data_IF_694682509908
#
_entry.id   IF_694682509908
#
_cell.length_a   1.000
_cell.length_b   1.000
_cell.length_c   1.000
_cell.angle_alpha   90.00
_cell.angle_beta   90.00
_cell.angle_gamma   90.00
#
_symmetry.space_group_name_H-M   'P 1'
#
loop_
_entity.id
_entity.type
_entity.pdbx_description
1 polymer ?
#
# COMPACT_ATOMS: atom_id res chain seq x y z
N UNK A 1 -30.71 -2.21 1.38
CA UNK A 1 -29.69 -1.17 1.75
C UNK A 1 -28.68 -0.76 1.32
N UNK A 2 -28.08 0.38 1.90
CA UNK A 2 -27.30 1.35 0.50
C UNK A 2 -25.89 0.66 0.24
N UNK A 3 -25.27 1.21 -0.93
CA UNK A 3 -23.94 0.66 -1.09
C UNK A 3 -22.71 0.90 0.32
N UNK A 4 -22.93 1.97 1.02
CA UNK A 4 -22.14 2.57 1.71
C UNK A 4 -22.16 1.49 2.82
N UNK A 5 -23.64 0.69 3.37
CA UNK A 5 -24.42 -0.32 4.57
C UNK A 5 -23.03 -1.52 4.26
N UNK A 6 -23.61 -1.85 2.67
CA UNK A 6 -23.38 -3.49 2.43
C UNK A 6 -21.36 -3.21 2.22
N UNK A 7 -20.77 -2.13 2.02
CA UNK A 7 -19.29 -2.03 2.21
C UNK A 7 -19.30 -2.62 3.65
N UNK A 8 -19.64 -1.25 4.69
CA UNK A 8 -19.57 -1.34 5.96
C UNK A 8 -19.59 -3.06 6.64
N UNK A 9 -20.60 -3.71 5.95
CA UNK A 9 -21.09 -4.75 6.50
C UNK A 9 -19.95 -5.93 6.19
N UNK A 10 -19.58 -6.02 4.71
CA UNK A 10 -18.40 -6.83 4.15
C UNK A 10 -17.05 -6.02 4.16
N UNK A 11 -16.65 -5.72 5.49
CA UNK A 11 -15.69 -4.78 6.27
C UNK A 11 -14.06 -4.71 4.74
N UNK A 12 -14.95 -3.98 4.08
CA UNK A 12 -14.18 -3.55 2.94
C UNK A 12 -12.90 -2.25 3.24
N UNK A 13 -11.99 -2.37 2.96
CA UNK A 13 -10.92 -1.22 3.71
C UNK A 13 -9.88 -1.34 2.20
N UNK A 14 -9.23 0.10 2.34
CA UNK A 14 -8.15 -0.32 1.48
C UNK A 14 -7.12 -0.90 1.22
N UNK A 15 -7.36 -1.86 0.20
CA UNK A 15 -6.72 -2.71 0.05
C UNK A 15 -4.76 -2.58 -0.28
N UNK A 16 -4.69 -1.48 -0.77
CA UNK A 16 -2.85 -1.19 -1.03
C UNK A 16 -2.69 -0.55 -0.32
N UNK A 17 -2.50 -0.85 1.10
CA UNK A 17 -1.60 -0.84 1.94
C UNK A 17 -2.27 -0.03 3.38
N UNK A 18 -2.81 1.05 3.25
CA UNK A 18 -3.46 2.21 4.32
C UNK A 18 -4.46 1.87 4.95
N UNK A 19 -5.39 0.65 4.52
CA UNK A 19 -6.55 0.14 5.28
C UNK A 19 -7.42 1.10 5.97
N UNK A 20 -7.84 2.04 4.93
CA UNK A 20 -8.65 2.79 5.30
C UNK A 20 -10.41 2.60 5.07
N UNK A 21 -11.08 2.33 5.95
CA UNK A 21 -12.31 1.95 5.60
C UNK A 21 -12.92 2.38 4.50
N UNK A 22 -13.28 1.26 3.22
CA UNK A 22 -13.98 1.92 1.77
C UNK A 22 -14.75 2.41 2.02
N UNK A 23 -15.87 2.12 3.28
CA UNK A 23 -17.90 3.02 3.23
C UNK A 23 -17.08 4.22 3.39
N UNK A 24 -16.83 5.18 3.78
CA UNK A 24 -16.15 6.37 4.28
C UNK A 24 -15.95 7.27 2.76
N UNK A 25 -15.12 6.47 2.29
CA UNK A 25 -14.68 7.25 0.67
C UNK A 25 -16.24 6.91 -0.18
N UNK A 26 -16.89 5.90 0.01
CA UNK A 26 -18.21 5.67 -0.72
C UNK A 26 -19.51 6.97 0.13
N UNK A 27 -19.26 7.25 1.16
CA UNK A 27 -20.01 8.24 1.22
C UNK A 27 -19.69 9.78 1.00
N UNK A 28 -18.64 9.83 0.47
CA UNK A 28 -18.24 11.53 0.50
C UNK A 28 -18.65 11.77 -1.20
N UNK A 29 -18.87 13.16 -1.48
CA UNK A 29 -19.18 13.84 -2.98
C UNK A 29 -18.37 13.91 -3.73
N UNK A 30 -18.44 13.81 -5.28
CA UNK A 30 -17.33 14.00 -5.87
C UNK A 30 -17.07 14.19 -7.51
N UNK A 31 -16.62 14.55 -7.89
CA UNK A 31 -16.60 14.81 -9.64
C UNK A 31 -16.30 13.05 -10.59
N UNK A 32 -15.33 12.59 -9.62
CA UNK A 32 -14.36 11.35 -10.33
C UNK A 32 -13.41 10.70 -9.19
N UNK A 33 -14.45 9.32 -10.13
CA UNK A 33 -13.34 7.84 -9.31
C UNK A 33 -12.31 7.27 -9.98
N UNK A 34 -11.19 7.62 -9.39
CA UNK A 34 -10.06 7.15 -9.99
C UNK A 34 -9.12 5.79 -9.42
N UNK A 35 -9.90 4.83 -10.24
CA UNK A 35 -8.86 3.70 -9.72
C UNK A 35 -6.83 3.43 -9.90
N UNK A 36 -6.33 2.91 -8.78
CA UNK A 36 -5.19 2.69 -8.63
C UNK A 36 -4.59 1.73 -9.26
N UNK A 37 -4.84 0.85 -10.48
CA UNK A 37 -3.99 0.40 -11.15
C UNK A 37 -2.21 0.08 -11.03
N UNK A 38 -1.93 1.18 -10.69
CA UNK A 38 -0.16 1.85 -11.00
C UNK A 38 0.41 0.77 -10.15
N UNK A 39 0.23 -0.34 -9.64
CA UNK A 39 1.24 -1.24 -9.31
C UNK A 39 2.80 -0.65 -9.43
N UNK A 40 3.63 -0.25 -8.56
CA UNK A 40 4.87 0.47 -8.89
C UNK A 40 6.00 -0.14 -7.78
N UNK A 41 5.82 -1.18 -6.48
CA UNK A 41 6.84 -2.01 -5.77
C UNK A 41 7.40 -2.79 -6.79
N UNK A 42 8.78 -2.86 -6.52
CA UNK A 42 9.24 -3.96 -7.47
C UNK A 42 9.18 -5.46 -6.90
N UNK A 43 8.97 -5.96 -7.68
CA UNK A 43 8.66 -7.46 -7.49
C UNK A 43 7.18 -7.88 -6.81
N UNK A 44 6.06 -6.71 -6.99
CA UNK A 44 4.94 -7.33 -6.67
C UNK A 44 4.16 -7.17 -7.89
N UNK A 45 3.25 -7.83 -7.93
CA UNK A 45 2.42 -8.27 -9.29
C UNK A 45 0.75 -8.47 -9.06
N UNK A 46 0.26 -8.40 -7.47
CA UNK A 46 -0.60 -9.18 -7.69
C UNK A 46 -2.11 -7.99 -8.23
N UNK A 47 -2.04 -6.59 -8.07
CA UNK A 47 -2.28 -5.67 -8.79
C UNK A 47 -2.93 -5.88 -10.16
N UNK A 48 -1.35 -6.08 -10.94
CA UNK A 48 -1.28 -6.33 -12.24
C UNK A 48 -2.34 -7.90 -12.61
N UNK A 49 -2.43 -8.80 -11.40
CA UNK A 49 -3.29 -10.04 -12.18
C UNK A 49 -4.43 -10.49 -11.83
N UNK A 50 -4.46 -9.50 -10.27
CA UNK A 50 -5.82 -9.08 -10.34
C UNK A 50 -6.68 -8.28 -11.76
N UNK A 51 -6.06 -7.21 -12.06
CA UNK A 51 -6.32 -6.45 -13.54
C UNK A 51 -6.33 -7.37 -14.61
N UNK A 52 -5.65 -8.44 -14.64
CA UNK A 52 -5.84 -9.27 -15.99
C UNK A 52 -7.29 -10.30 -16.01
N UNK A 53 -7.18 -10.52 -14.86
CA UNK A 53 -8.13 -11.86 -14.83
C UNK A 53 -9.18 -11.51 -14.05
N UNK A 54 -9.73 -10.18 -13.38
CA UNK A 54 -10.92 -9.77 -12.74
C UNK A 54 -11.35 -7.87 -13.29
N UNK A 55 -10.71 -7.54 -14.38
CA UNK A 55 -11.04 -6.74 -14.93
C UNK A 55 -12.26 -5.94 -14.74
N UNK A 56 -13.48 -7.09 -15.26
CA UNK A 56 -15.03 -6.63 -15.02
C UNK A 56 -15.64 -6.64 -13.53
N UNK A 57 -14.99 -7.19 -12.47
CA UNK A 57 -15.45 -6.84 -11.11
C UNK A 57 -14.81 -5.54 -10.61
N UNK A 58 -13.51 -5.12 -11.21
CA UNK A 58 -13.25 -3.71 -10.87
C UNK A 58 -13.57 -2.79 -11.68
N UNK A 59 -13.93 -2.99 -12.69
CA UNK A 59 -15.07 -1.39 -13.49
C UNK A 59 -16.40 -1.68 -12.96
N UNK A 60 -17.00 -3.01 -12.44
CA UNK A 60 -18.31 -2.67 -11.67
C UNK A 60 -17.92 -1.83 -10.46
N UNK A 61 -16.75 -2.27 -9.54
CA UNK A 61 -16.45 -1.78 -8.54
C UNK A 61 -16.65 -0.25 -8.28
N UNK A 62 -15.79 0.49 -9.72
CA UNK A 62 -15.68 1.49 -10.12
C UNK A 62 -16.97 2.52 -10.33
N UNK A 63 -17.91 1.87 -11.19
CA UNK A 63 -19.23 2.18 -11.65
C UNK A 63 -20.33 2.60 -10.20
N UNK A 64 -19.83 1.19 -9.38
CA UNK A 64 -20.41 1.23 -7.82
C UNK A 64 -20.45 2.63 -6.79
N UNK A 65 -19.10 2.98 -6.71
CA UNK A 65 -18.37 4.35 -6.17
C UNK A 65 -18.75 5.60 -6.89
N UNK A 66 -18.60 5.72 -8.25
CA UNK A 66 -19.57 6.58 -9.37
C UNK A 66 -20.94 6.83 -8.66
N UNK A 67 -21.56 5.40 -8.84
CA UNK A 67 -22.81 5.84 -8.38
C UNK A 67 -23.04 6.32 -6.58
N UNK A 68 -22.44 5.84 -6.00
CA UNK A 68 -22.65 6.07 -4.45
C UNK A 68 -22.03 7.84 -4.35
N UNK A 69 -20.96 7.65 -4.99
CA UNK A 69 -20.66 9.44 -4.76
C UNK A 69 -21.17 10.16 -5.63
N UNK A 70 -22.04 10.21 -6.24
CA UNK A 70 -22.24 11.20 -7.46
C UNK A 70 -21.51 11.64 -8.99
N UNK A 71 -20.16 10.87 -8.65
CA UNK A 71 -19.31 10.95 -9.77
C UNK A 71 -19.42 10.76 -11.30
N UNK A 72 -19.45 11.87 -12.09
CA UNK A 72 -19.99 11.26 -13.70
C UNK A 72 -18.91 11.16 -14.36
N UNK A 73 -17.66 10.83 -14.23
CA UNK A 73 -15.99 10.39 -14.52
C UNK A 73 -15.81 8.89 -13.86
N UNK A 74 -15.49 7.88 -14.70
CA UNK A 74 -14.57 6.72 -13.74
C UNK A 74 -13.15 6.68 -14.83
N UNK A 75 -12.25 7.14 -14.02
CA UNK A 75 -10.52 6.39 -14.43
C UNK A 75 -9.82 5.24 -14.34
N UNK A 76 -9.51 5.01 -14.84
CA UNK A 76 -8.60 3.36 -14.13
C UNK A 76 -7.39 3.75 -15.01
N UNK A 77 -6.35 4.37 -13.75
CA UNK A 77 -5.08 4.35 -13.98
C UNK A 77 -4.31 3.03 -14.18
N UNK A 78 -3.80 2.87 -14.97
CA UNK A 78 -3.26 1.56 -15.36
C UNK A 78 -1.43 2.03 -15.79
N UNK A 79 -0.29 1.18 -15.67
CA UNK A 79 0.98 1.48 -16.61
C UNK A 79 1.00 0.68 -18.18
N UNK A 80 1.55 2.06 -19.06
CA UNK A 80 1.36 1.89 -20.08
C UNK A 80 1.98 0.46 -20.70
N UNK A 81 3.58 -0.26 -19.94
CA UNK A 81 3.76 -1.71 -19.53
C UNK A 81 2.79 -2.71 -19.51
N UNK A 82 1.83 -2.81 -18.80
CA UNK A 82 0.81 -3.97 -18.63
C UNK A 82 -0.42 -4.04 -19.63
N UNK A 83 -0.06 -4.26 -20.76
CA UNK A 83 -0.53 -4.70 -22.14
C UNK A 83 -1.57 -5.38 -21.50
N UNK A 84 -1.95 -6.68 -20.99
CA UNK A 84 -2.82 -7.42 -20.86
C UNK A 84 -4.02 -7.08 -20.14
N UNK A 85 -3.61 -6.17 -18.72
CA UNK A 85 -4.30 -5.97 -18.05
C UNK A 85 -5.46 -4.38 -18.91
N UNK A 86 -4.72 -3.73 -19.75
CA UNK A 86 -5.08 -2.72 -20.43
C UNK A 86 -6.24 -3.18 -21.48
N UNK A 87 -5.77 -4.26 -22.37
CA UNK A 87 -6.45 -5.10 -23.13
C UNK A 87 -8.13 -5.44 -22.29
N UNK A 88 -7.86 -6.48 -20.91
CA UNK A 88 -8.66 -6.46 -20.35
C UNK A 88 -9.88 -5.42 -20.35
N UNK A 89 -9.37 -4.11 -19.56
CA UNK A 89 -10.14 -3.38 -19.36
C UNK A 89 -10.78 -2.70 -20.13
N UNK A 90 -10.16 -2.28 -21.60
CA UNK A 90 -10.72 -2.00 -22.73
C UNK A 90 -11.70 -2.80 -23.17
N UNK A 91 -11.68 -3.95 -23.30
CA UNK A 91 -13.21 -5.05 -22.95
C UNK A 91 -14.16 -4.51 -21.54
N UNK A 92 -13.98 -4.55 -20.65
CA UNK A 92 -14.82 -4.31 -20.05
C UNK A 92 -15.30 -2.97 -19.71
N UNK A 93 -14.95 -1.79 -19.81
CA UNK A 93 -15.33 -0.26 -19.95
C UNK A 93 -16.51 -0.13 -20.94
N UNK A 94 -16.31 -0.95 -22.02
CA UNK A 94 -17.14 -1.00 -23.40
C UNK A 94 -18.96 -0.75 -23.19
N UNK A 95 -19.23 1.11 -23.37
CA UNK A 95 -20.02 0.69 -22.69
C UNK A 95 -20.91 1.92 -21.46
N UNK A 96 -19.57 2.21 -21.08
CA UNK A 96 -19.90 2.48 -19.72
C UNK A 96 -18.93 3.98 -20.06
N UNK A 97 -19.21 5.37 -18.41
CA UNK A 97 -18.56 6.42 -19.13
C UNK A 97 -16.92 6.42 -17.99
N UNK A 98 -16.60 5.37 -18.08
CA UNK A 98 -15.09 4.92 -17.59
C UNK A 98 -14.02 4.78 -18.57
N UNK A 99 -12.64 5.73 -18.34
CA UNK A 99 -11.87 5.35 -18.99
C UNK A 99 -10.88 4.94 -18.83
N UNK A 100 -9.75 4.64 -19.62
CA UNK A 100 -8.46 4.01 -18.98
C UNK A 100 -7.59 5.38 -19.35
N UNK A 101 -6.29 5.93 -18.35
CA UNK A 101 -5.56 6.79 -18.37
C UNK A 101 -3.98 5.61 -18.34
N UNK A 102 -3.34 6.20 -19.15
CA UNK A 102 -1.68 4.86 -19.35
C UNK A 102 -0.74 5.94 -18.48
N UNK A 103 -0.07 5.15 -17.83
CA UNK A 103 0.84 5.71 -16.72
C UNK A 103 2.20 5.38 -17.27
N UNK A 104 3.14 6.24 -16.99
CA UNK A 104 4.27 5.76 -17.59
C UNK A 104 4.59 4.56 -16.39
N UNK A 105 6.21 4.28 -16.74
CA UNK A 105 6.75 3.02 -15.67
C UNK A 105 7.61 3.49 -15.06
N UNK A 106 7.29 4.49 -14.02
CA UNK A 106 7.89 4.95 -12.82
C UNK A 106 7.46 4.36 -11.71
N UNK A 107 8.40 4.83 -10.91
CA UNK A 107 8.28 5.02 -8.96
C UNK A 107 8.17 6.35 -8.49
N UNK A 108 7.41 6.65 -7.65
CA UNK A 108 5.86 5.82 -7.23
C UNK A 108 4.68 6.28 -8.24
N UNK A 109 4.62 5.66 -9.27
CA UNK A 109 3.40 6.41 -10.10
C UNK A 109 1.54 6.21 -9.45
N UNK A 110 1.76 4.96 -8.35
CA UNK A 110 0.91 4.54 -7.30
C UNK A 110 0.54 5.45 -6.27
N UNK A 111 1.73 6.96 -6.10
CA UNK A 111 1.19 7.29 -4.81
C UNK A 111 -0.05 8.82 -5.33
N UNK A 112 -0.67 8.92 -4.44
CA UNK A 112 -2.40 9.20 -4.41
C UNK A 112 -2.34 10.65 -5.21
N UNK A 113 -0.85 11.67 -4.94
CA UNK A 113 -0.73 13.10 -5.62
C UNK A 113 -0.75 13.06 -6.88
N UNK A 114 0.23 12.04 -7.02
CA UNK A 114 1.27 12.16 -8.63
C UNK A 114 -0.34 11.33 -9.50
N UNK A 115 -0.89 10.34 -9.25
CA UNK A 115 -1.71 9.58 -9.90
C UNK A 115 -2.80 10.45 -10.34
N UNK A 116 -3.34 11.39 -8.92
CA UNK A 116 -4.59 12.40 -9.20
C UNK A 116 -3.81 13.41 -10.27
N UNK A 117 -2.87 14.19 -10.20
CA UNK A 117 -1.86 14.64 -11.27
C UNK A 117 -2.26 14.43 -12.71
N UNK A 118 -1.25 12.95 -12.61
CA UNK A 118 -1.43 12.67 -13.60
C UNK A 118 -2.58 12.18 -14.90
N UNK A 119 -3.71 11.78 -13.95
CA UNK A 119 -4.82 11.26 -14.75
C UNK A 119 -6.18 12.39 -14.78
N UNK A 120 -5.85 13.67 -14.10
CA UNK A 120 -7.04 14.33 -14.17
C UNK A 120 -6.24 16.15 -14.11
N UNK A 121 -4.72 16.33 -13.79
CA UNK A 121 -4.19 17.68 -13.86
C UNK A 121 -4.69 18.32 -12.68
N UNK A 122 -5.15 18.08 -11.75
CA UNK A 122 -5.40 18.50 -10.53
C UNK A 122 -4.08 18.68 -9.51
N UNK A 123 -3.76 19.37 -8.87
CA UNK A 123 -2.72 19.32 -8.07
C UNK A 123 -3.82 19.10 -6.62
N UNK A 124 -4.27 18.55 -5.84
CA UNK A 124 -4.37 18.26 -4.16
C UNK A 124 -3.42 19.40 -3.47
N UNK A 125 -4.07 20.56 -2.53
CA UNK A 125 -3.60 21.26 -1.45
C UNK A 125 -2.41 20.68 -0.69
N UNK A 126 -1.56 21.40 -0.31
CA UNK A 126 -0.72 20.95 0.80
C UNK A 126 -1.20 20.44 1.97
N UNK A 127 -1.13 19.44 2.39
CA UNK A 127 -1.63 18.20 3.32
C UNK A 127 -3.55 18.00 3.52
N UNK A 128 -3.15 18.36 2.00
CA UNK A 128 -4.68 18.12 1.44
C UNK A 128 -4.66 16.39 1.24
N UNK A 129 -6.25 16.04 0.63
CA UNK A 129 -6.68 14.50 0.44
C UNK A 129 -7.09 14.91 -1.28
N UNK A 130 -7.02 13.48 -1.74
CA UNK A 130 -8.04 13.98 -3.42
C UNK A 130 -9.23 14.46 -2.95
N UNK A 131 -9.83 14.07 -2.11
CA UNK A 131 -11.56 15.14 -2.19
C UNK A 131 -10.90 16.53 -2.27
N UNK A 132 -10.62 16.74 -1.62
CA UNK A 132 -10.18 18.46 -1.87
C UNK A 132 -10.05 18.77 -3.36
N UNK A 133 -9.76 17.85 -4.45
CA UNK A 133 -10.02 18.30 -5.28
C UNK A 133 -11.24 17.58 -6.36
N UNK A 134 -12.29 17.04 -6.05
CA UNK A 134 -13.01 16.40 -6.09
C UNK A 134 -12.98 14.85 -7.06
N UNK A 135 -11.60 14.35 -6.23
CA UNK A 135 -11.90 13.15 -6.79
C UNK A 135 -11.61 12.03 -5.37
N UNK A 136 -12.26 10.92 -5.72
CA UNK A 136 -12.00 9.48 -4.65
C UNK A 136 -10.52 8.55 -5.52
N UNK A 137 -9.72 8.48 -4.47
CA UNK A 137 -8.77 7.22 -5.18
C UNK A 137 -9.40 5.80 -4.44
N UNK A 138 -9.06 4.80 -5.25
CA UNK A 138 -9.15 3.27 -4.59
C UNK A 138 -8.56 2.42 -5.44
N UNK A 139 -7.56 1.89 -4.46
CA UNK A 139 -6.87 0.70 -5.36
C UNK A 139 -7.86 -0.46 -5.76
N UNK A 140 -7.31 -0.93 -7.31
CA UNK A 140 -7.86 -1.84 -8.22
C UNK A 140 -8.67 -2.58 -6.95
N UNK A 141 -7.80 -3.80 -6.25
CA UNK A 141 -8.16 -4.57 -5.07
C UNK A 141 -9.69 -4.41 -4.27
N UNK A 142 -9.49 -2.56 -3.62
CA UNK A 142 -10.49 -2.35 -3.21
C UNK A 142 -11.97 -2.52 -3.95
N UNK A 143 -11.55 -1.76 -5.16
CA UNK A 143 -12.92 -1.78 -5.94
C UNK A 143 -13.49 -3.12 -6.07
N UNK A 144 -12.41 -3.83 -6.24
CA UNK A 144 -12.98 -5.35 -6.60
C UNK A 144 -13.31 -6.30 -5.44
N UNK A 145 -13.09 -6.01 -4.21
CA UNK A 145 -13.94 -5.76 -3.17
C UNK A 145 -15.36 -4.96 -3.00
N UNK A 146 -15.74 -3.93 -3.34
CA UNK A 146 -16.39 -3.13 -3.02
C UNK A 146 -17.74 -4.01 -4.26
N UNK A 147 -17.24 -4.61 -5.52
CA UNK A 147 -18.15 -5.19 -6.40
C UNK A 147 -18.58 -6.41 -5.46
N UNK A 148 -17.84 -6.88 -4.84
CA UNK A 148 -18.05 -8.57 -4.24
C UNK A 148 -19.12 -7.85 -2.83
N UNK A 149 -18.68 -6.66 -2.42
CA UNK A 149 -19.82 -6.30 -0.88
C UNK A 149 -21.31 -6.29 -1.68
N UNK A 150 -21.48 -5.70 -2.88
CA UNK A 150 -22.56 -5.49 -3.07
C UNK A 150 -23.40 -6.94 -3.64
N UNK A 151 -22.94 -8.04 -3.61
CA UNK A 151 -23.26 -9.29 -3.59
C UNK A 151 -23.55 -9.79 -1.99
N UNK A 152 -22.99 -9.21 -1.18
CA UNK A 152 -23.29 -9.40 0.55
C UNK A 152 -21.84 -10.63 0.70
N UNK A 153 -21.32 -10.45 -0.24
CA UNK A 153 -19.89 -11.44 0.40
C UNK A 153 -18.99 -10.57 0.70
N UNK A 154 -18.23 -11.05 2.01
CA UNK A 154 -17.47 -10.46 2.75
C UNK A 154 -16.33 -10.48 2.19
N UNK A 155 -15.07 -9.54 3.14
CA UNK A 155 -13.55 -9.79 2.72
C UNK A 155 -13.19 -10.76 3.76
N UNK A 156 -12.92 -12.20 3.14
CA UNK A 156 -12.21 -12.97 3.82
C UNK A 156 -10.70 -13.17 3.17
N UNK A 157 -10.50 -13.11 2.21
CA UNK A 157 -9.14 -13.52 1.49
C UNK A 157 -8.56 -12.36 0.62
N UNK A 158 -7.05 -12.38 0.23
CA UNK A 158 -6.16 -11.27 0.15
C UNK A 158 -5.55 -11.78 -1.09
N UNK A 159 -5.43 -10.90 -2.12
CA UNK A 159 -4.49 -11.15 -3.30
C UNK A 159 -3.24 -10.99 -2.91
N UNK A 160 -2.29 -11.79 -2.74
CA UNK A 160 -0.82 -11.53 -2.26
C UNK A 160 0.34 -12.18 -3.65
N UNK A 161 1.40 -11.62 -3.81
CA UNK A 161 2.43 -11.89 -4.54
C UNK A 161 3.07 -12.53 -3.33
N UNK A 162 4.08 -13.34 -3.62
CA UNK A 162 5.25 -14.09 -3.54
C UNK A 162 6.46 -13.66 -4.07
N UNK A 163 7.59 -13.46 -3.99
CA UNK A 163 8.96 -13.23 -4.50
C UNK A 163 10.00 -13.32 -4.46
N UNK A 164 11.07 -13.03 -4.72
CA UNK A 164 12.36 -12.97 -4.40
C UNK A 164 13.02 -14.71 -4.60
N UNK A 165 13.90 -14.55 -3.54
CA UNK A 165 14.96 -16.09 -3.51
C UNK A 165 13.71 -17.11 -2.94
N UNK A 166 12.46 -17.08 -3.50
CA UNK A 166 11.85 -18.21 -3.67
C UNK A 166 11.80 -19.83 -4.84
N UNK A 167 11.04 -20.30 -4.70
CA UNK A 167 11.55 -21.51 -5.71
C UNK A 167 10.47 -21.47 -7.00
N UNK A 168 9.25 -20.44 -6.89
CA UNK A 168 8.75 -20.25 -7.79
C UNK A 168 7.31 -18.87 -7.10
N UNK A 169 7.71 -18.18 -8.05
CA UNK A 169 7.32 -16.51 -7.72
C UNK A 169 6.05 -16.65 -8.25
N UNK A 170 4.99 -16.34 -7.26
CA UNK A 170 3.71 -16.52 -8.08
C UNK A 170 2.44 -15.39 -7.33
N UNK A 171 1.66 -14.99 -7.93
CA UNK A 171 0.78 -14.36 -7.23
C UNK A 171 -1.01 -15.09 -7.14
N UNK A 172 -1.42 -15.27 -5.72
CA UNK A 172 -2.58 -16.02 -5.41
C UNK A 172 -3.42 -15.24 -4.53
N UNK A 173 -4.46 -15.90 -3.98
CA UNK A 173 -5.48 -15.46 -2.98
C UNK A 173 -4.98 -16.23 -1.88
N UNK A 174 -4.71 -15.52 -0.97
CA UNK A 174 -5.11 -16.43 0.16
C UNK A 174 -5.71 -15.80 1.54
N UNK A 175 -6.25 -16.65 2.12
CA UNK A 175 -7.27 -16.62 3.29
C UNK A 175 -6.70 -15.29 4.24
N UNK A 176 -7.53 -14.32 4.95
CA UNK A 176 -7.27 -13.54 5.75
C UNK A 176 -6.55 -14.33 7.32
N UNK A 177 -5.38 -14.17 7.59
CA UNK A 177 -5.23 -14.73 8.74
C UNK A 177 -3.93 -16.15 8.28
N UNK A 178 -4.14 -16.08 7.64
CA UNK A 178 -2.87 -17.24 6.62
C UNK A 178 -1.70 -16.68 7.13
N UNK A 179 -0.82 -17.72 7.97
CA UNK A 179 1.12 -17.43 8.03
C UNK A 179 1.31 -16.92 6.42
N UNK A 180 2.64 -16.22 7.21
CA UNK A 180 3.54 -15.97 6.57
C UNK A 180 4.28 -17.28 5.67
N UNK A 181 4.50 -17.78 6.73
CA UNK A 181 5.14 -19.07 6.27
C UNK A 181 4.42 -19.88 5.39
N UNK A 182 3.20 -20.19 5.57
CA UNK A 182 2.34 -21.05 4.56
C UNK A 182 2.10 -20.23 3.28
N UNK A 183 1.99 -19.21 3.15
CA UNK A 183 2.13 -18.18 2.00
C UNK A 183 3.38 -18.29 1.14
N UNK A 184 4.74 -18.41 2.16
CA UNK A 184 5.96 -18.65 1.13
C UNK A 184 6.20 -19.94 0.82
N UNK A 185 5.51 -20.76 1.67
CA UNK A 185 5.58 -22.32 1.01
C UNK A 185 4.88 -22.93 -0.20
N UNK A 186 3.56 -21.59 -0.26
CA UNK A 186 2.79 -21.91 -1.58
C UNK A 186 3.34 -21.60 -2.72
N UNK A 187 4.63 -20.90 -2.72
CA UNK A 187 5.82 -20.48 -3.49
C UNK A 187 6.97 -21.39 -3.82
N UNK A 188 6.92 -22.88 -2.94
CA UNK A 188 7.50 -23.74 -3.14
C UNK A 188 8.72 -23.48 -2.30
N UNK A 189 8.30 -22.55 -1.16
CA UNK A 189 9.99 -22.39 -0.44
C UNK A 189 10.72 -21.36 -0.50
N UNK A 190 11.22 -20.84 0.35
CA UNK A 190 12.89 -20.01 0.47
C UNK A 190 14.04 -21.06 -0.68
N UNK A 191 14.92 -20.64 -1.18
CA UNK A 191 15.77 -21.41 -2.06
C UNK A 191 17.26 -20.92 -1.31
N UNK A 192 17.17 -20.45 -0.03
CA UNK A 192 18.07 -20.13 0.56
C UNK A 192 18.12 -20.01 2.13
N UNK A 193 18.98 -20.92 2.66
CA UNK A 193 18.92 -20.68 4.09
C UNK A 193 18.66 -20.10 5.08
N UNK A 194 19.19 -18.56 5.15
CA UNK A 194 19.31 -17.73 6.02
C UNK A 194 18.27 -16.46 5.19
N UNK A 195 17.16 -16.22 5.39
CA UNK A 195 16.21 -14.92 4.75
C UNK A 195 15.41 -14.27 5.66
N UNK A 196 14.72 -12.71 5.41
CA UNK A 196 14.52 -12.08 5.94
C UNK A 196 13.05 -11.81 4.83
N UNK A 197 12.42 -11.31 4.92
CA UNK A 197 10.79 -11.11 4.21
C UNK A 197 10.90 -9.61 4.01
N UNK A 198 10.54 -9.00 3.15
CA UNK A 198 9.68 -7.43 2.89
C UNK A 198 7.94 -7.79 2.93
N UNK A 199 7.45 -7.25 3.86
CA UNK A 199 5.99 -7.58 3.64
C UNK A 199 5.36 -6.31 3.26
N UNK A 200 4.51 -6.23 2.37
CA UNK A 200 3.97 -5.29 1.27
C UNK A 200 5.16 -4.46 0.24
N UNK A 201 5.87 -4.88 -0.15
CA UNK A 201 7.13 -4.00 -0.89
C UNK A 201 8.28 -3.75 -0.37
N UNK A 202 9.59 -3.25 -0.98
CA UNK A 202 11.04 -3.03 -0.83
C UNK A 202 10.95 -1.75 -0.15
N UNK A 203 10.20 -1.02 -0.92
CA UNK A 203 10.57 0.00 -0.99
C UNK A 203 9.60 0.65 0.31
N UNK A 204 8.36 0.49 0.55
CA UNK A 204 7.37 1.22 1.70
C UNK A 204 7.09 -0.18 2.56
N UNK A 205 7.26 -1.54 2.29
CA UNK A 205 6.96 -2.31 3.16
C UNK A 205 7.75 -2.73 4.19
N UNK A 206 7.44 -3.61 5.47
CA UNK A 206 8.33 -3.37 6.60
C UNK A 206 9.25 -4.77 6.62
N UNK A 207 10.31 -4.92 7.42
CA UNK A 207 11.40 -6.07 7.08
C UNK A 207 10.95 -7.26 8.23
N UNK A 208 10.78 -8.18 8.26
CA UNK A 208 9.93 -9.17 9.03
C UNK A 208 11.01 -10.77 9.02
N UNK A 209 11.01 -11.25 9.98
CA UNK A 209 11.89 -12.30 10.45
C UNK A 209 11.24 -13.57 11.30
N UNK A 210 9.63 -12.75 11.53
CA UNK A 210 8.67 -13.75 12.18
C UNK A 210 7.71 -14.13 11.01
N UNK A 211 7.80 -15.43 10.65
CA UNK A 211 7.27 -15.65 9.35
C UNK A 211 5.68 -16.71 10.47
N UNK A 212 6.01 -16.36 11.75
CA UNK A 212 3.97 -16.55 12.21
C UNK A 212 3.32 -15.88 12.06
N UNK A 213 3.75 -14.41 11.64
CA UNK A 213 2.36 -13.42 11.32
C UNK A 213 1.69 -13.57 9.89
N UNK A 214 0.78 -13.36 10.35
CA UNK A 214 -0.57 -13.06 9.45
C UNK A 214 -0.75 -12.86 8.63
N UNK A 215 -0.66 -13.00 7.30
CA UNK A 215 -1.69 -12.35 6.59
C UNK A 215 -2.81 -11.50 6.27
N UNK A 216 -2.99 -10.00 6.66
CA UNK A 216 -4.04 -8.93 6.72
C UNK A 216 -4.56 -8.40 5.37
N UNK A 217 -5.83 -7.71 5.46
CA UNK A 217 -6.26 -7.16 4.37
C UNK A 217 -5.44 -5.95 3.87
N UNK A 218 -4.49 -5.86 4.04
CA UNK A 218 -3.61 -4.96 3.86
C UNK A 218 -2.18 -5.44 3.14
N UNK A 219 -2.14 -6.43 3.78
CA UNK A 219 -0.55 -7.06 3.12
C UNK A 219 -1.06 -7.15 1.37
N UNK A 220 0.13 -6.39 0.83
CA UNK A 220 0.55 -7.09 -0.18
C UNK A 220 0.97 -8.01 -1.45
N UNK A 221 2.22 -8.68 -0.62
CA UNK A 221 2.36 -9.40 -0.70
C UNK A 221 3.89 -9.63 -0.01
N UNK A 222 4.96 -10.54 -0.56
CA UNK A 222 6.39 -11.15 0.68
C UNK A 222 7.14 -10.94 -0.78
N UNK A 223 8.22 -10.51 -0.36
CA UNK A 223 9.46 -10.26 -1.37
C UNK A 223 10.39 -10.20 -0.17
N UNK A 224 11.25 -12.46 -0.66
CA UNK A 224 12.01 -12.81 0.32
C UNK A 224 13.37 -12.38 -0.19
N UNK A 225 14.43 -12.15 0.76
CA UNK A 225 15.53 -11.87 0.20
C UNK A 225 16.74 -12.33 0.94
N UNK A 226 17.48 -12.77 0.52
CA UNK A 226 18.90 -13.35 1.67
C UNK A 226 19.86 -12.18 2.89
N UNK A 227 19.45 -13.17 3.78
CA UNK A 227 19.74 -11.90 5.01
C UNK A 227 21.46 -11.30 5.06
N UNK A 228 22.13 -11.90 3.84
CA UNK A 228 23.38 -11.13 3.13
C UNK A 228 23.23 -9.99 2.44
N UNK A 229 21.76 -9.75 1.87
CA UNK A 229 21.64 -8.95 0.89
C UNK A 229 21.58 -7.79 1.06
N UNK A 230 21.87 -6.24 0.49
CA UNK A 230 22.38 -5.16 0.85
C UNK A 230 20.99 -4.34 1.65
N UNK A 231 20.24 -4.85 0.48
CA UNK A 231 18.78 -4.23 1.37
C UNK A 231 18.47 -4.65 2.98
N UNK A 232 18.69 -5.78 3.47
CA UNK A 232 18.39 -6.40 4.06
C UNK A 232 19.21 -5.77 5.54
N UNK A 233 20.84 -6.00 5.07
CA UNK A 233 21.58 -5.26 5.77
C UNK A 233 21.14 -3.54 6.39
N UNK A 234 20.67 -3.00 5.48
CA UNK A 234 20.55 -1.58 5.64
C UNK A 234 19.48 -1.48 6.26
N UNK A 235 18.31 -2.15 6.08
CA UNK A 235 17.11 -2.03 7.27
C UNK A 235 16.61 -2.77 7.91
N UNK A 236 18.12 -3.43 8.93
CA UNK A 236 17.91 -3.63 9.99
C UNK A 236 18.87 -2.93 11.08
N UNK A 237 19.50 -2.01 10.24
CA UNK A 237 20.37 -0.86 11.19
C UNK A 237 19.43 -0.34 12.09
N UNK A 238 20.31 -0.23 13.48
CA UNK A 238 18.93 0.69 14.44
C UNK A 238 19.07 2.31 14.03
N UNK A 239 17.66 2.78 14.22
CA UNK A 239 17.56 4.21 13.43
C UNK A 239 18.63 5.33 14.53
N UNK A 240 18.90 5.22 15.52
CA UNK A 240 20.48 6.00 16.43
C UNK A 240 21.38 5.46 15.71
N UNK A 241 21.59 4.15 14.90
CA UNK A 241 23.29 4.14 14.15
C UNK A 241 22.80 5.41 12.47
N UNK A 242 21.78 5.20 11.95
CA UNK A 242 21.22 5.56 10.69
C UNK A 242 21.66 7.46 10.65
N UNK A 243 21.06 7.51 11.88
CA UNK A 243 21.02 9.42 11.93
C UNK A 243 22.44 9.57 12.66
N UNK A 244 23.35 8.94 13.39
CA UNK A 244 24.43 9.15 13.54
C UNK A 244 25.57 9.35 12.65
N UNK A 245 25.02 8.36 11.43
CA UNK A 245 25.84 8.06 9.91
C UNK A 245 25.23 9.29 8.91
N UNK A 246 24.19 9.71 9.07
CA UNK A 246 24.07 10.80 8.56
C UNK A 246 24.71 12.10 9.06
N UNK A 247 24.47 12.19 10.21
CA UNK A 247 24.98 13.27 11.09
C UNK A 247 26.32 13.46 10.41
N UNK A 248 27.16 12.85 10.04
CA UNK A 248 28.41 12.78 10.10
C UNK A 248 29.14 12.99 8.57
N UNK A 249 28.36 12.31 7.81
CA UNK A 249 28.70 11.67 6.49
C UNK A 249 28.00 12.21 5.09
N UNK A 250 26.64 13.12 5.60
CA UNK A 250 25.66 13.87 4.98
C UNK A 250 26.72 14.99 4.23
N UNK A 251 27.14 15.24 2.98
CA UNK A 251 27.75 16.25 2.19
C UNK A 251 27.02 17.19 1.63
N UNK A 252 25.70 16.96 2.02
CA UNK A 252 24.70 18.21 1.36
C UNK A 252 24.28 18.11 -0.13
N UNK A 253 24.85 17.34 -0.96
CA UNK A 253 24.49 17.28 -2.23
C UNK A 253 23.23 17.31 -3.13
N UNK A 254 22.01 17.35 -2.26
CA UNK A 254 20.51 17.68 -2.55
C UNK A 254 19.99 16.91 -3.48
N UNK A 255 20.66 15.84 -3.83
CA UNK A 255 20.15 14.64 -5.01
C UNK A 255 18.74 13.86 -4.16
N UNK A 256 18.51 14.00 -2.87
CA UNK A 256 17.49 13.45 -2.38
C UNK A 256 16.20 13.96 -2.59
N UNK A 257 16.53 15.05 -2.52
CA UNK A 257 15.11 16.44 -2.30
C UNK A 257 15.02 16.42 -4.28
N UNK A 258 16.19 16.84 -5.29
CA UNK A 258 16.06 16.67 -6.43
C UNK A 258 15.41 15.59 -7.27
N UNK A 259 15.57 14.31 -6.43
CA UNK A 259 14.79 13.06 -7.32
C UNK A 259 13.45 12.64 -6.33
N UNK A 260 13.08 13.72 -5.19
CA UNK A 260 11.90 13.50 -4.40
C UNK A 260 10.46 13.91 -5.23
N UNK A 261 9.36 12.54 -5.59
CA UNK A 261 8.33 13.14 -6.26
C UNK A 261 7.88 13.49 -5.82
N UNK A 262 7.44 14.13 -4.44
CA UNK A 262 6.56 15.21 -4.48
C UNK A 262 7.04 16.74 -4.23
N UNK A 263 8.70 16.76 -4.17
CA UNK A 263 9.33 18.13 -4.76
C UNK A 263 8.92 18.57 -6.15
N UNK A 264 9.32 17.25 -6.79
CA UNK A 264 9.18 17.33 -8.07
C UNK A 264 7.54 17.92 -8.79
N UNK A 265 6.87 17.52 -8.14
CA UNK A 265 5.25 17.99 -8.04
C UNK A 265 5.13 19.01 -7.57
N UNK A 266 6.16 19.96 -7.02
CA UNK A 266 5.72 20.79 -6.50
C UNK A 266 5.45 20.83 -5.00
N UNK A 267 5.73 20.05 -4.34
CA UNK A 267 5.60 20.31 -2.82
C UNK A 267 6.83 20.41 -2.36
N UNK A 268 6.51 21.37 -1.03
CA UNK A 268 8.12 21.57 -0.60
C UNK A 268 8.24 20.62 0.63
N UNK A 269 8.62 20.11 -0.48
CA UNK A 269 9.79 18.30 0.78
C UNK A 269 11.16 18.38 -0.07
N UNK A 270 11.94 18.75 1.14
CA UNK A 270 13.48 18.73 1.35
C UNK A 270 14.17 18.14 2.40
N UNK A 271 14.11 16.72 1.34
CA UNK A 271 15.35 15.46 2.83
C UNK A 271 16.33 16.48 2.91
N UNK A 272 17.08 16.75 1.88
CA UNK A 272 18.76 17.05 2.09
C UNK A 272 18.81 18.27 3.37
N UNK A 273 17.68 19.01 3.82
CA UNK A 273 17.37 19.78 4.41
C UNK A 273 17.10 19.05 5.80
N UNK A 274 16.56 18.01 6.08
CA UNK A 274 16.07 17.43 6.85
C UNK A 274 17.60 16.27 7.24
N UNK A 275 17.95 16.13 6.54
CA UNK A 275 19.32 15.64 6.87
C UNK A 275 20.76 16.42 7.46
N UNK A 276 20.45 17.84 7.14
CA UNK A 276 21.12 18.88 7.54
C UNK A 276 20.56 19.06 9.01
N UNK A 277 19.31 19.20 9.68
CA UNK A 277 18.93 19.35 11.07
C UNK A 277 19.45 18.10 12.12
N UNK A 278 19.75 16.91 11.36
CA UNK A 278 20.88 16.02 12.41
C UNK A 278 21.91 16.53 12.95
N UNK A 279 22.92 17.57 12.21
CA UNK A 279 23.70 18.26 12.55
C UNK A 279 23.40 19.00 13.51
N UNK A 280 22.37 19.51 14.06
CA UNK A 280 22.14 20.51 14.47
C UNK A 280 21.87 20.22 16.77
N UNK A 281 22.21 20.66 16.95
CA UNK A 281 22.55 20.18 18.82
C UNK A 281 21.27 21.24 19.56
N UNK A 282 21.17 21.42 19.05
CA UNK A 282 19.98 22.82 19.90
C UNK A 282 18.65 23.42 19.33
N UNK A 283 18.38 23.33 18.26
CA UNK A 283 17.49 23.74 17.46
C UNK A 283 15.96 22.83 17.68
N UNK A 284 15.52 23.35 18.77
CA UNK A 284 14.18 23.00 19.05
C UNK A 284 13.18 23.79 18.19
N UNK A 285 13.85 24.36 17.05
CA UNK A 285 12.99 24.67 15.71
C UNK A 285 12.86 23.40 14.79
N UNK A 286 11.22 23.06 14.95
CA UNK A 286 10.52 22.44 13.76
C UNK A 286 10.57 23.19 11.96
N UNK A 287 11.52 24.38 11.87
CA UNK A 287 11.34 24.89 10.79
C UNK A 287 11.76 23.91 10.05
N UNK A 288 12.94 22.62 10.31
CA UNK A 288 13.93 22.10 9.11
C UNK A 288 13.00 20.34 9.37
N UNK A 289 12.24 20.39 10.14
CA UNK A 289 11.54 19.17 9.72
C UNK A 289 10.27 19.33 9.34
N UNK A 290 9.56 20.63 9.16
CA UNK A 290 8.13 20.97 8.49
C UNK A 290 8.51 20.39 6.93
N UNK A 291 10.13 20.48 6.35
CA UNK A 291 10.04 20.09 5.29
C UNK A 291 10.09 18.25 4.54
N UNK A 292 9.71 18.05 5.92
CA UNK A 292 9.09 16.10 6.19
C UNK A 292 7.88 16.33 5.59
N UNK A 293 6.82 17.73 5.91
CA UNK A 293 5.27 16.97 6.90
C UNK A 293 4.53 16.68 5.60
N UNK A 294 5.03 16.94 4.39
CA UNK A 294 4.27 16.58 3.01
C UNK A 294 5.37 14.98 2.48
N UNK A 295 5.98 14.94 2.89
CA UNK A 295 6.85 13.35 2.41
C UNK A 295 5.87 12.10 2.90
N UNK A 296 5.79 11.38 1.76
CA UNK A 296 4.88 10.07 1.36
C UNK A 296 5.26 8.82 2.30
N UNK A 297 7.05 9.30 2.08
CA UNK A 297 7.73 7.81 2.56
C UNK A 297 7.74 6.83 1.70
N UNK A 298 7.85 6.85 0.43
CA UNK A 298 8.00 6.17 -0.68
C UNK A 298 9.70 5.45 -0.69
N UNK A 299 10.66 5.96 0.03
CA UNK A 299 11.85 5.12 0.26
C UNK A 299 12.90 6.06 -0.75
N UNK A 300 12.36 6.44 -2.09
CA UNK A 300 13.68 6.76 -3.28
C UNK A 300 14.73 7.45 -2.86
N UNK A 301 14.69 8.64 -1.57
CA UNK A 301 15.78 9.30 -1.68
C UNK A 301 16.68 8.36 -0.59
N UNK A 302 16.19 7.15 -0.03
CA UNK A 302 17.32 6.12 0.70
C UNK A 302 17.60 5.47 -0.18
N UNK A 303 17.13 5.18 -0.75
CA UNK A 303 17.23 3.60 -1.29
C UNK A 303 17.87 4.17 -2.78
N UNK A 304 17.53 4.71 -3.38
CA UNK A 304 17.84 5.63 -4.89
C UNK A 304 19.10 6.85 -4.82
N UNK A 305 18.59 7.46 -4.66
CA UNK A 305 19.02 8.56 -4.57
C UNK A 305 20.22 9.02 -3.78
N UNK A 306 20.47 9.14 -2.98
CA UNK A 306 21.59 9.28 -1.76
C UNK A 306 22.95 8.51 -2.27
N UNK A 307 23.72 9.18 -3.16
CA UNK A 307 25.04 8.34 -3.58
C UNK A 307 26.09 7.82 -2.02
N UNK A 308 25.67 8.67 -0.79
CA UNK A 308 26.73 8.35 0.35
C UNK A 308 25.94 6.90 0.75
N UNK A 309 24.62 6.13 0.52
CA UNK A 309 23.58 5.34 0.80
C UNK A 309 22.95 5.85 2.20
N UNK A 310 22.64 6.39 2.68
CA UNK A 310 21.98 7.22 4.20
C UNK A 310 20.92 6.98 4.10
N UNK A 311 20.09 7.92 4.81
CA UNK A 311 18.87 7.25 5.31
C UNK A 311 17.99 8.65 5.56
N UNK A 312 17.99 9.56 4.34
CA UNK A 312 17.05 10.44 3.97
C UNK A 312 15.54 10.18 4.37
N UNK A 313 14.90 8.90 4.20
CA UNK A 313 13.80 8.97 4.39
C UNK A 313 13.56 8.67 5.74
N UNK A 314 14.00 7.58 6.68
CA UNK A 314 13.89 7.36 7.79
C UNK A 314 14.34 8.40 8.83
N UNK A 315 15.00 10.02 8.58
CA UNK A 315 15.12 11.13 8.94
C UNK A 315 13.34 11.81 8.92
N UNK A 316 13.27 11.59 7.44
CA UNK A 316 12.22 12.38 7.38
C UNK A 316 10.52 12.35 8.17
N UNK A 317 10.97 10.80 8.36
CA UNK A 317 9.62 9.97 8.78
C UNK A 317 9.84 10.19 10.31
N UNK A 318 11.33 10.09 10.69
CA UNK A 318 11.21 10.61 12.58
C UNK A 318 10.49 12.33 12.43
N UNK A 319 11.02 12.77 11.82
CA UNK A 319 10.74 14.46 11.79
C UNK A 319 8.96 14.29 11.72
N UNK A 320 8.84 14.03 10.91
CA UNK A 320 7.31 13.67 11.24
C UNK A 320 6.63 13.13 12.24
N UNK A 321 7.04 12.50 12.66
CA UNK A 321 6.60 11.59 14.00
C UNK A 321 7.05 12.55 15.24
N UNK A 322 7.91 13.62 15.32
CA UNK A 322 8.27 14.22 16.37
C UNK A 322 7.37 15.33 16.26
N UNK A 323 6.77 16.37 15.10
CA UNK A 323 6.09 17.25 14.68
C UNK A 323 4.54 16.68 15.69
N UNK A 324 4.61 15.53 15.07
CA UNK A 324 3.03 14.88 15.34
C UNK A 324 2.69 15.01 17.20
N UNK A 325 4.05 14.54 17.85
CA UNK A 325 3.99 14.52 18.81
C UNK A 325 3.92 15.99 19.86
N UNK A 326 4.59 16.83 19.09
CA UNK A 326 4.41 18.35 19.53
C UNK A 326 3.19 19.13 19.17
N UNK A 327 2.59 18.46 18.14
CA UNK A 327 1.34 19.36 17.94
C UNK A 327 2.09 20.06 16.48
N UNK A 328 3.05 20.31 15.89
CA UNK A 328 3.58 20.89 14.90
C UNK A 328 2.60 20.94 13.74
N UNK A 329 2.29 21.69 13.05
CA UNK A 329 1.39 21.70 11.73
C UNK A 329 2.42 22.29 10.83
N UNK A 330 2.47 22.05 9.45
CA UNK A 330 3.02 22.97 8.34
C UNK A 330 2.09 24.13 8.32
N UNK A 331 3.27 24.62 7.92
CA UNK A 331 2.90 26.38 7.42
C UNK A 331 3.13 26.88 6.52
N UNK A 332 4.00 26.20 5.42
CA UNK A 332 4.13 26.72 4.23
C UNK A 332 3.81 27.46 3.17
N UNK A 333 4.21 27.63 1.63
CA UNK A 333 3.42 27.60 0.95
C UNK A 333 2.65 26.76 0.05
N UNK A 334 1.27 27.59 0.20
CA UNK A 334 -0.21 27.13 -0.33
C UNK A 334 -0.29 26.60 -1.66
N UNK A 335 0.66 27.53 -2.50
CA UNK A 335 0.56 27.75 -4.15
C UNK A 335 1.33 26.17 -4.39
N UNK A 336 1.01 25.51 -4.87
CA UNK A 336 1.55 24.57 -6.08
C UNK A 336 1.75 24.33 -7.79
N UNK A 337 3.14 24.19 -8.10
CA UNK A 337 3.52 24.15 -9.15
C UNK A 337 4.47 23.20 -9.63
N UNK A 338 4.02 22.46 -10.58
CA UNK A 338 4.96 20.94 -10.73
C UNK A 338 6.28 22.00 -11.47
N UNK A 339 7.40 21.13 -11.01
CA UNK A 339 8.63 21.57 -11.12
C UNK A 339 9.08 21.06 -12.60
N UNK A 340 9.67 22.58 -13.34
CA UNK A 340 9.54 22.16 -15.30
C UNK A 340 10.58 20.95 -15.23
N UNK A 341 11.21 19.95 -14.54
CA UNK A 341 11.58 19.16 -14.67
C UNK A 341 10.76 18.06 -14.54
N UNK A 342 9.74 17.75 -13.60
CA UNK A 342 8.80 16.64 -12.92
C UNK A 342 8.80 15.48 -14.29
N UNK A 343 9.25 15.73 -15.56
CA UNK A 343 9.13 14.34 -16.36
C UNK A 343 10.47 13.99 -16.42
N UNK A 344 11.28 14.94 -16.33
CA UNK A 344 13.00 14.28 -16.69
C UNK A 344 13.24 13.58 -15.72
N UNK A 345 12.90 14.09 -13.99
CA UNK A 345 12.92 13.07 -13.15
C UNK A 345 12.59 11.98 -12.34
N UNK A 346 11.73 11.36 -13.28
CA UNK A 346 10.98 10.35 -13.47
C UNK A 346 12.01 9.34 -13.06
N UNK A 347 12.12 8.35 -11.52
CA UNK A 347 12.79 7.25 -11.82
C UNK A 347 12.13 6.00 -12.43
N UNK A 348 12.68 5.50 -13.61
CA UNK A 348 11.93 4.39 -14.05
C UNK A 348 12.60 3.09 -13.35
N UNK A 349 11.64 2.31 -12.95
CA UNK A 349 11.60 1.06 -11.98
C UNK A 349 12.31 0.21 -12.13
N UNK A 350 13.01 -0.18 -13.66
CA UNK A 350 13.69 -0.72 -14.27
C UNK A 350 15.35 -0.81 -13.52
N UNK A 351 15.56 1.38 -13.85
CA UNK A 351 16.95 1.71 -13.04
C UNK A 351 16.52 1.43 -11.33
N UNK A 352 15.47 1.56 -10.69
CA UNK A 352 15.27 1.66 -9.43
C UNK A 352 15.67 -0.43 -9.55
N UNK A 353 14.95 -1.46 -9.58
CA UNK A 353 15.43 -2.61 -9.55
C UNK A 353 16.78 -2.63 -9.39
N UNK A 354 17.38 -2.27 -10.54
CA UNK A 354 18.82 -2.65 -11.09
C UNK A 354 19.68 -1.94 -9.38
N UNK A 355 19.25 -0.24 -9.15
CA UNK A 355 20.03 0.07 -7.83
C UNK A 355 19.56 -1.02 -6.56
N UNK A 356 18.52 -1.15 -6.45
CA UNK A 356 18.24 -1.81 -5.34
C UNK A 356 18.95 -3.77 -5.58
N UNK A 357 19.58 -3.65 -6.33
CA UNK A 357 20.51 -5.05 -6.39
C UNK A 357 19.13 -6.51 -6.46
N UNK A 358 17.87 -5.67 -7.49
CA UNK A 358 16.82 -7.21 -7.11
C UNK A 358 16.66 -7.35 -8.56
N UNK A 359 17.25 -7.00 -9.99
CA UNK A 359 16.85 -8.04 -10.87
C UNK A 359 16.72 -9.11 -11.19
N UNK A 360 18.04 -10.11 -10.59
CA UNK A 360 17.80 -11.00 -10.87
C UNK A 360 16.54 -11.85 -10.02
N UNK A 361 15.82 -11.14 -9.32
CA UNK A 361 14.55 -11.74 -8.83
C UNK A 361 13.12 -11.38 -9.69
N UNK A 362 13.57 -10.44 -10.78
CA UNK A 362 12.11 -10.02 -11.56
C UNK A 362 11.60 -10.57 -12.58
N UNK A 363 11.38 -11.80 -12.30
CA UNK A 363 10.48 -13.09 -12.89
C UNK A 363 8.97 -12.93 -12.52
N UNK A 364 8.11 -13.16 -14.17
CA UNK A 364 7.00 -13.65 -13.79
C UNK A 364 6.23 -13.92 -12.62
N UNK A 365 5.39 -13.56 -11.85
CA UNK A 365 4.83 -13.99 -11.00
C UNK A 365 3.17 -14.41 -10.77
N UNK A 366 2.89 -14.95 -12.55
CA UNK A 366 2.04 -15.21 -12.54
C UNK A 366 0.54 -15.61 -11.80
N UNK A 367 -0.64 -15.25 -11.96
CA UNK A 367 -1.74 -15.71 -11.66
C UNK A 367 -1.75 -17.69 -10.63
N UNK A 368 -1.95 -18.03 -9.51
CA UNK A 368 -2.12 -19.15 -9.48
C UNK A 368 -3.51 -19.78 -8.89
N UNK A 369 -4.57 -20.13 -8.86
CA UNK A 369 -5.60 -20.21 -8.53
C UNK A 369 -5.50 -21.40 -7.59
N UNK A 370 -5.28 -21.00 -6.30
CA UNK A 370 -4.37 -21.84 -5.24
C UNK A 370 -5.71 -22.05 -4.13
N UNK A 371 -6.45 -23.28 -4.07
CA UNK A 371 -7.47 -23.82 -2.87
C UNK A 371 -6.32 -24.19 -1.85
N UNK A 372 -6.00 -22.81 -1.59
CA UNK A 372 -4.91 -22.44 -0.28
C UNK A 372 -5.90 -22.73 1.04
N UNK A 373 -5.72 -24.26 2.15
CA UNK A 373 -6.75 -24.29 3.28
C UNK A 373 -5.24 -24.36 4.61
N UNK A 374 -5.30 -23.98 5.00
CA UNK A 374 -4.56 -23.66 5.98
C UNK A 374 -5.04 -24.58 7.20
N UNK A 375 -4.15 -24.77 8.15
CA UNK A 375 -4.73 -25.77 9.25
C UNK A 375 -5.85 -24.54 10.62
N UNK A 376 -4.95 -23.43 10.41
CA UNK A 376 -5.09 -22.29 11.19
C UNK A 376 -5.06 -20.84 10.22
N UNK A 377 -5.55 -20.27 10.96
CA UNK A 377 -5.59 -18.86 10.58
C UNK A 377 -5.94 -17.71 11.87
N UNK A 378 -5.27 -16.82 11.79
CA UNK A 378 -4.42 -15.72 12.54
C UNK A 378 -5.68 -14.53 12.51
N UNK A 379 -6.32 -14.26 12.67
CA UNK A 379 -7.24 -12.77 12.38
C UNK A 379 -7.27 -11.65 13.01
N UNK A 380 -6.54 -10.58 12.88
CA UNK A 380 -6.11 -9.54 13.59
C UNK A 380 -7.40 -8.78 14.13
N UNK A 381 -7.65 -8.34 15.18
CA UNK A 381 -8.98 -7.85 15.01
C UNK A 381 -8.68 -5.66 14.77
N UNK A 382 -7.47 -5.32 14.59
CA UNK A 382 -6.81 -4.41 14.19
C UNK A 382 -5.67 -4.74 12.84
N UNK A 383 -6.74 -4.40 11.69
CA UNK A 383 -5.62 -4.83 10.31
C UNK A 383 -6.24 -3.40 9.65
N UNK A 384 -6.89 -2.12 10.28
CA UNK A 384 -7.31 -1.02 9.39
C UNK A 384 -7.47 0.22 10.36
N UNK A 385 -7.68 1.29 9.41
CA UNK A 385 -7.40 2.58 10.14
C UNK A 385 -8.45 2.77 11.30
N UNK A 386 -8.35 3.06 12.18
CA UNK A 386 -9.57 3.47 13.10
C UNK A 386 -9.67 2.63 14.31
N UNK A 387 -10.56 2.50 15.10
CA UNK A 387 -10.74 1.12 16.13
C UNK A 387 -10.35 -0.17 15.93
N UNK A 388 -9.53 -0.88 16.71
CA UNK A 388 -9.55 -2.27 16.69
C UNK A 388 -11.02 -3.17 16.46
N UNK A 389 -11.37 -3.93 16.17
CA UNK A 389 -12.64 -4.50 15.88
C UNK A 389 -13.02 -5.62 17.43
N UNK A 390 -14.11 -5.08 17.96
CA UNK A 390 -14.64 -5.97 19.38
C UNK A 390 -15.16 -7.39 18.83
N UNK A 391 -14.27 -8.20 19.01
CA UNK A 391 -14.86 -9.66 18.99
C UNK A 391 -15.96 -10.16 19.61
N UNK A 392 -16.60 -10.82 18.24
CA UNK A 392 -18.42 -11.33 18.60
C UNK A 392 -18.63 -12.39 19.02
N UNK A 393 -17.45 -13.65 18.89
CA UNK A 393 -17.34 -15.00 19.00
C UNK A 393 -16.84 -15.52 20.10
N UNK A 394 -16.75 -16.80 20.84
CA UNK A 394 -16.12 -17.23 22.22
C UNK A 394 -15.13 -18.45 21.92
N UNK A 395 -14.75 -18.53 22.27
CA UNK A 395 -13.39 -19.82 22.55
C UNK A 395 -14.38 -20.87 22.48
N UNK A 396 -14.49 -21.86 21.43
CA UNK A 396 -15.13 -23.22 21.56
C UNK A 396 -16.21 -23.21 20.27
N UNK A 397 -16.22 -22.05 19.65
CA UNK A 397 -17.76 -21.20 18.57
C UNK A 397 -17.21 -22.47 17.24
N UNK A 398 -17.90 -22.75 16.64
CA UNK A 398 -18.10 -23.15 15.47
C UNK A 398 -18.29 -21.95 14.59
N UNK A 399 -17.60 -21.04 13.88
CA UNK A 399 -17.60 -20.76 13.08
C UNK A 399 -17.34 -21.19 10.80
N UNK A 400 -18.20 -20.29 10.17
CA UNK A 400 -18.74 -20.75 9.01
C UNK A 400 -17.54 -19.33 8.34
N UNK A 401 -16.94 -19.04 7.06
CA UNK A 401 -16.31 -18.41 6.40
C UNK A 401 -17.28 -17.58 5.75
N UNK A 402 -16.94 -16.35 6.10
CA UNK A 402 -17.83 -14.65 6.25
C UNK A 402 -18.79 -14.67 7.34
N UNK A 403 -18.45 -15.30 8.55
CA UNK A 403 -19.21 -14.88 9.86
C UNK A 403 -18.57 -14.14 10.02
N UNK A 404 -19.51 -13.12 10.40
CA UNK A 404 -18.86 -11.50 11.26
C UNK A 404 -18.22 -12.48 12.85
N UNK A 405 -16.95 -12.07 13.14
CA UNK A 405 -16.44 -12.13 14.11
C UNK A 405 -15.60 -11.42 14.88
N UNK A 406 -15.47 -9.85 14.28
CA UNK A 406 -15.52 -8.50 15.15
C UNK A 406 -16.22 -7.62 14.33
N UNK A 407 -16.80 -6.81 15.12
CA UNK A 407 -17.73 -5.50 14.77
C UNK A 407 -16.80 -4.02 15.26
N UNK A 408 -16.98 -3.14 14.69
CA UNK A 408 -16.83 -2.18 14.69
C UNK A 408 -18.04 -1.26 15.73
N UNK A 409 -17.91 -0.48 17.12
CA UNK A 409 -18.78 0.19 17.84
C UNK A 409 -19.59 1.33 16.62
N UNK A 410 -20.73 1.41 16.90
CA UNK A 410 -21.61 2.33 16.36
C UNK A 410 -21.14 4.04 16.48
N UNK A 411 -20.71 4.19 15.35
CA UNK A 411 -20.26 6.26 14.97
C UNK A 411 -18.54 5.83 15.33
N UNK A 412 -18.18 4.65 15.27
CA UNK A 412 -16.81 4.44 15.00
C UNK A 412 -16.35 3.89 13.80
N UNK A 413 -14.74 5.05 13.67
CA UNK A 413 -13.95 4.67 12.24
C UNK A 413 -13.49 3.36 12.44
N UNK A 414 -13.62 2.51 11.71
CA UNK A 414 -12.84 0.99 11.55
C UNK A 414 -13.83 0.14 10.69
N UNK A 415 -13.59 -1.15 10.58
CA UNK A 415 -14.25 -2.29 9.69
C UNK A 415 -14.02 -3.43 9.93
N UNK A 416 -15.09 -4.03 9.99
CA UNK A 416 -15.60 -5.59 9.99
C UNK A 416 -14.85 -6.64 10.15
N UNK A 417 -14.90 -7.56 10.78
CA UNK A 417 -13.82 -8.65 10.66
C UNK A 417 -14.43 -10.01 10.20
N UNK A 418 -14.31 -10.81 9.70
CA UNK A 418 -14.79 -12.10 9.01
C UNK A 418 -13.89 -13.52 9.64
N UNK A 419 -14.64 -14.77 9.53
CA UNK A 419 -13.65 -15.55 9.55
C UNK A 419 -13.43 -15.81 8.19
N UNK A 420 -11.68 -16.15 7.72
CA UNK A 420 -11.42 -16.76 6.41
C UNK A 420 -12.16 -18.08 6.25
N UNK A 421 -11.87 -18.49 7.43
CA UNK A 421 -12.07 -20.32 6.67
C UNK A 421 -13.58 -20.95 7.94
N UNK A 422 -13.66 -21.89 7.34
CA UNK A 422 -14.70 -22.72 7.96
C UNK A 422 -13.94 -23.29 9.33
N UNK A 423 -14.56 -23.34 10.43
CA UNK A 423 -13.66 -23.96 11.69
C UNK A 423 -14.22 -23.55 12.93
N UNK A 424 -13.39 -23.82 14.21
CA UNK A 424 -13.79 -23.61 15.49
C UNK A 424 -12.66 -22.74 16.06
N UNK A 425 -13.32 -21.46 16.94
CA UNK A 425 -12.71 -20.77 17.70
C UNK A 425 -11.50 -21.17 18.52
N UNK A 426 -10.44 -20.67 18.17
CA UNK A 426 -9.77 -21.71 19.58
C UNK A 426 -8.85 -20.43 20.50
N UNK A 427 -8.90 -19.04 20.31
CA UNK A 427 -8.50 -18.27 21.08
C UNK A 427 -9.29 -17.02 20.51
N UNK A 428 -9.37 -15.73 21.83
CA UNK A 428 -9.95 -14.76 21.23
C UNK A 428 -9.13 -13.76 22.32
N UNK A 429 -8.26 -12.59 21.99
CA UNK A 429 -7.84 -11.66 22.00
C UNK A 429 -7.15 -10.52 21.04
N UNK A 430 -6.36 -9.80 20.74
CA UNK A 430 -6.59 -9.34 19.99
C UNK A 430 -6.21 -9.33 19.02
N UNK A 431 -6.19 -11.32 18.25
CA UNK A 431 -6.37 -11.45 16.94
C UNK A 431 -7.63 -12.82 17.77
N UNK A 432 -8.18 -13.20 16.42
CA UNK A 432 -9.33 -14.70 16.81
C UNK A 432 -8.60 -15.94 15.76
N UNK A 433 -8.04 -16.86 16.63
CA UNK A 433 -7.57 -18.18 15.94
C UNK A 433 -8.36 -18.97 15.90
N UNK A 434 -8.71 -18.75 14.83
CA UNK A 434 -9.79 -20.46 14.11
C UNK A 434 -8.69 -21.39 13.53
N UNK A 435 -8.77 -22.77 14.08
CA UNK A 435 -8.79 -24.25 13.37
C UNK A 435 -9.80 -24.82 12.52
N UNK A 436 -9.17 -25.04 11.13
CA UNK A 436 -10.52 -25.59 10.31
C UNK A 436 -10.46 -27.16 11.09
N UNK A 437 -12.09 -27.67 10.60
CA UNK A 437 -12.32 -28.34 11.16
C UNK A 437 -11.85 -30.05 10.25
#
# INVERSE_FOLDING_TARGET
MSLQDQIREAGVVGAGGAGFPAHVKAASKVDTVLANGAECEPLIHKDFELMVHHADRVVHGVGLMMQSTGATRGIIGVKTKNKPAIEAFESAVSGTPITIHQLGDFYPSGDEYILVYEATQRLIPPQGIPLNVGVVVSNVETLYNISRAQQNDPVTDKFITVAGAVKHPVSFVAPVGTSYRDAIETAGGAVVSEFAVFVGGIMMGKLETNLDLPVTKTTAGFVVLPVGHTLVQRKMQPEKAMHRIGKSACDQCSYCTELCPRYVLGYDVQPHKVMRSLGFTQTGEAIWNQYASLCCSCGLCTLYACPEALFPKEACDKSKRDMKEQGITWSGKKEVEPHPMYEGRRTPLKQLMKRLGVTEYDHPSEFMPADLRPPKVEIPLAQHTGLPAKPVVRVGEAVRKGQCIGEIPEGQLGARVHASIDGVVRSVGDSIVIHNR
#
